data_IF_159147904369
#
_entry.id   IF_159147904369
#
_cell.length_a   1.000
_cell.length_b   1.000
_cell.length_c   1.000
_cell.angle_alpha   90.00
_cell.angle_beta   90.00
_cell.angle_gamma   90.00
#
_symmetry.space_group_name_H-M   'P 1'
#
loop_
_entity.id
_entity.type
_entity.pdbx_description
1 polymer ?
#
# COMPACT_ATOMS: atom_id res chain seq x y z
N UNK A 1 -0.12 15.05 -9.04
CA UNK A 1 -1.19 14.80 -8.33
C UNK A 1 -2.61 14.97 -9.21
N UNK A 2 -3.50 14.72 -8.94
CA UNK A 2 -4.51 15.07 -9.56
C UNK A 2 -5.07 16.34 -9.84
N UNK A 3 -5.46 17.33 -11.47
CA UNK A 3 -5.07 18.90 -11.24
C UNK A 3 -6.82 19.62 -9.94
N UNK A 4 -7.80 18.21 -10.26
CA UNK A 4 -8.86 18.90 -9.80
C UNK A 4 -8.73 18.85 -8.83
N UNK A 5 -9.01 19.67 -7.69
CA UNK A 5 -9.05 19.57 -6.33
C UNK A 5 -10.50 18.75 -5.65
N UNK A 6 -11.56 18.83 -6.58
CA UNK A 6 -13.00 18.02 -6.14
C UNK A 6 -12.64 16.51 -6.27
N UNK A 7 -11.92 16.12 -7.45
CA UNK A 7 -11.58 14.93 -7.68
C UNK A 7 -9.99 14.35 -6.28
N UNK A 8 -9.27 14.92 -6.23
CA UNK A 8 -8.82 15.03 -4.89
C UNK A 8 -9.23 14.82 -3.51
N UNK A 9 -10.35 15.47 -3.03
CA UNK A 9 -11.25 15.06 -1.82
C UNK A 9 -11.86 14.20 -2.35
N UNK A 10 -12.78 14.14 -3.17
CA UNK A 10 -13.26 12.78 -3.57
C UNK A 10 -12.37 11.21 -3.03
N UNK A 11 -11.18 11.04 -4.00
CA UNK A 11 -10.37 10.17 -3.91
C UNK A 11 -9.80 10.19 -2.50
N UNK A 12 -9.69 11.28 -1.80
CA UNK A 12 -9.22 11.62 -0.33
C UNK A 12 -10.42 10.74 1.17
N UNK A 13 -11.58 11.11 0.62
CA UNK A 13 -12.82 10.40 1.29
C UNK A 13 -13.07 8.83 0.79
N UNK A 14 -12.95 8.41 -0.23
CA UNK A 14 -12.99 7.31 -0.28
C UNK A 14 -11.98 6.20 0.23
N UNK A 15 -10.36 6.92 0.45
CA UNK A 15 -9.12 6.41 1.24
C UNK A 15 -9.27 6.11 2.45
N UNK A 16 -9.94 7.26 3.20
CA UNK A 16 -10.29 7.34 4.26
C UNK A 16 -11.43 6.63 5.00
N UNK A 17 -12.43 5.70 3.79
CA UNK A 17 -13.63 5.24 4.08
C UNK A 17 -13.15 3.68 3.91
N UNK A 18 -11.62 3.47 2.90
CA UNK A 18 -11.12 2.34 3.15
C UNK A 18 -10.81 1.56 4.90
N UNK A 19 -9.98 2.82 5.24
CA UNK A 19 -10.02 2.54 6.71
C UNK A 19 -11.02 2.10 7.82
N UNK A 20 -12.10 2.93 6.84
CA UNK A 20 -13.57 2.79 8.48
C UNK A 20 -13.80 1.03 8.04
N UNK A 21 -13.79 0.82 6.72
CA UNK A 21 -14.00 -0.91 6.74
C UNK A 21 -12.73 -2.42 6.79
N UNK A 22 -11.68 -1.61 7.24
CA UNK A 22 -10.92 -1.69 8.14
C UNK A 22 -11.42 -2.73 9.14
N UNK A 23 -10.23 -3.81 9.48
CA UNK A 23 -10.66 -4.37 10.94
C UNK A 23 -10.58 -3.84 11.94
N UNK A 24 -11.57 -3.72 12.79
CA UNK A 24 -11.13 -2.59 13.99
C UNK A 24 -10.01 -3.10 14.89
N UNK A 25 -9.47 -4.12 14.74
CA UNK A 25 -8.55 -4.86 15.52
C UNK A 25 -6.84 -4.65 15.01
N UNK A 26 -7.34 -3.52 13.98
CA UNK A 26 -5.56 -3.28 13.38
C UNK A 26 -5.54 -1.67 13.94
N UNK A 27 -6.50 -1.30 14.68
CA UNK A 27 -6.16 -0.20 15.35
C UNK A 27 -5.92 -0.01 16.89
N UNK A 28 -5.60 -1.37 17.19
CA UNK A 28 -4.57 -1.72 18.34
C UNK A 28 -3.80 -0.98 17.96
N UNK A 29 -3.18 -0.15 19.26
CA UNK A 29 -2.07 0.56 19.11
C UNK A 29 -1.06 -0.12 20.15
N UNK A 30 -1.45 -1.18 20.74
CA UNK A 30 -0.41 -2.59 21.51
C UNK A 30 -0.05 -4.09 20.52
N UNK A 31 -0.72 -3.74 19.10
CA UNK A 31 -0.50 -4.83 18.47
C UNK A 31 1.04 -4.48 17.94
N UNK A 32 2.34 -5.43 17.69
CA UNK A 32 3.08 -5.08 16.98
C UNK A 32 3.15 -5.08 15.87
N UNK A 33 3.04 -3.30 15.42
CA UNK A 33 3.06 -2.96 13.81
C UNK A 33 4.58 -3.01 13.47
N UNK A 34 4.70 -3.78 12.15
CA UNK A 34 5.66 -3.74 11.31
C UNK A 34 5.82 -3.03 9.91
N UNK A 35 6.91 -2.98 9.42
CA UNK A 35 6.59 -1.87 8.24
C UNK A 35 5.76 -2.93 7.08
N UNK A 36 5.84 -3.83 7.30
CA UNK A 36 4.82 -4.74 5.90
C UNK A 36 3.38 -4.73 6.11
N UNK A 37 3.04 -4.68 8.14
CA UNK A 37 2.02 -4.38 8.21
C UNK A 37 1.50 -3.37 8.16
N UNK A 38 1.70 -2.23 8.41
CA UNK A 38 1.66 -0.80 8.10
C UNK A 38 1.55 -0.15 6.50
N UNK A 39 2.23 -0.75 5.78
CA UNK A 39 2.48 -0.48 4.78
C UNK A 39 1.11 -1.23 3.73
N UNK A 40 0.71 -2.14 4.16
CA UNK A 40 -0.91 -3.00 3.68
C UNK A 40 -2.05 -2.12 4.30
N UNK A 41 -2.02 -1.91 5.76
CA UNK A 41 -3.18 -0.67 6.05
C UNK A 41 -3.35 0.07 5.29
N UNK A 42 -2.62 1.14 4.57
CA UNK A 42 -2.61 2.17 4.10
C UNK A 42 -2.80 1.95 2.59
N UNK A 43 -2.06 0.59 1.57
CA UNK A 43 -1.86 0.22 0.49
C UNK A 43 -3.57 -0.15 0.38
N UNK A 44 -4.25 -0.74 1.27
CA UNK A 44 -5.40 -1.41 1.32
C UNK A 44 -6.48 -0.41 1.20
N UNK A 45 -6.38 0.57 2.13
CA UNK A 45 -7.26 1.96 2.14
C UNK A 45 -7.01 2.54 0.33
N UNK A 46 -5.79 2.47 0.14
CA UNK A 46 -5.41 3.11 -1.43
C UNK A 46 -6.16 2.46 -2.65
N UNK A 47 -5.88 1.16 -2.57
CA UNK A 47 -6.96 0.45 -3.23
C UNK A 47 -8.31 0.49 -2.92
N UNK A 48 -8.88 0.90 -2.15
CA UNK A 48 -10.34 0.77 -1.70
C UNK A 48 -10.74 2.21 -2.74
N UNK A 49 -9.65 3.53 -2.16
CA UNK A 49 -9.97 4.68 -2.85
C UNK A 49 -9.49 4.61 -4.36
N UNK A 50 -9.00 3.75 -5.23
CA UNK A 50 -8.62 3.33 -6.48
C UNK A 50 -9.95 2.67 -7.24
N UNK A 51 -10.86 1.75 -6.61
CA UNK A 51 -11.53 0.87 -7.13
C UNK A 51 -13.25 1.86 -6.90
N UNK A 52 -12.56 2.65 -6.04
CA UNK A 52 -14.47 4.02 -6.44
C UNK A 52 -13.85 4.81 -6.90
N UNK A 53 -12.63 5.94 -6.62
CA UNK A 53 -12.53 6.95 -7.45
C UNK A 53 -12.05 6.85 -9.20
N UNK A 54 -11.45 5.20 -9.12
CA UNK A 54 -10.69 5.42 -10.60
C UNK A 54 -10.04 6.09 -10.77
N UNK A 55 -8.83 6.24 -9.37
CA UNK A 55 -7.60 7.29 -9.22
C UNK A 55 -6.92 6.83 -8.02
N UNK A 56 -5.48 7.15 -7.98
CA UNK A 56 -4.40 6.74 -6.83
C UNK A 56 -3.87 8.24 -6.80
N UNK A 57 -3.83 8.40 -5.18
CA UNK A 57 -3.04 9.64 -4.65
C UNK A 57 -1.84 10.24 -4.85
N UNK A 58 -0.74 9.14 -5.01
CA UNK A 58 0.73 8.48 -4.80
C UNK A 58 1.34 8.49 -6.39
N UNK A 59 0.57 9.12 -7.30
CA UNK A 59 1.31 8.98 -8.82
C UNK A 59 2.60 9.50 -8.92
N UNK A 60 2.69 10.31 -7.97
CA UNK A 60 4.35 10.81 -8.24
C UNK A 60 5.29 9.66 -8.10
N UNK A 61 5.03 8.92 -7.04
CA UNK A 61 5.94 7.57 -6.31
C UNK A 61 6.40 6.90 -7.90
N UNK A 62 4.60 6.75 -8.72
CA UNK A 62 5.08 5.97 -9.69
C UNK A 62 6.13 6.33 -10.99
N UNK A 63 6.14 8.10 -10.97
CA UNK A 63 7.50 8.13 -11.71
C UNK A 63 8.52 8.27 -10.79
N UNK A 64 8.79 8.64 -9.66
CA UNK A 64 9.98 8.58 -8.85
C UNK A 64 10.74 7.43 -8.67
N UNK A 65 9.53 5.62 -8.60
CA UNK A 65 10.59 4.45 -8.68
C UNK A 65 10.75 3.98 -9.98
N UNK A 66 10.04 4.69 -10.96
CA UNK A 66 10.71 4.19 -12.66
C UNK A 66 12.26 3.94 -12.32
N UNK A 67 12.74 2.89 -12.42
CA UNK A 67 13.78 2.44 -12.81
C UNK A 67 14.61 1.76 -11.47
N UNK A 68 13.97 1.87 -10.16
CA UNK A 68 14.75 1.85 -8.88
C UNK A 68 13.64 0.74 -8.77
N UNK A 69 12.55 0.17 -9.12
CA UNK A 69 11.35 -0.72 -8.43
C UNK A 69 12.04 -1.51 -8.17
N UNK A 70 13.10 -2.86 -8.75
CA UNK A 70 13.85 -3.61 -7.81
C UNK A 70 14.45 -3.69 -6.66
N UNK A 71 15.30 -2.69 -6.47
CA UNK A 71 16.17 -1.91 -5.80
C UNK A 71 14.95 -2.03 -4.69
N UNK A 72 13.96 -1.24 -4.89
CA UNK A 72 13.25 -1.21 -3.47
C UNK A 72 12.13 -2.11 -2.80
N UNK A 73 11.60 -2.45 -3.62
CA UNK A 73 11.31 -3.97 -3.19
C UNK A 73 12.07 -5.02 -2.30
N UNK A 74 13.19 -4.64 -3.10
CA UNK A 74 14.58 -5.75 -2.72
C UNK A 74 14.76 -5.11 -0.57
N UNK A 75 14.78 -3.81 -0.92
CA UNK A 75 14.82 -3.02 0.60
C UNK A 75 13.60 -3.37 1.57
N UNK A 76 12.63 -3.16 0.71
CA UNK A 76 11.15 -3.32 1.34
C UNK A 76 11.21 -4.68 2.16
N UNK A 77 11.29 -5.86 1.43
CA UNK A 77 11.56 -7.27 2.15
C UNK A 77 12.85 -7.66 2.85
N UNK A 78 14.27 -6.81 2.66
CA UNK A 78 14.39 -7.07 3.83
C UNK A 78 14.02 -6.39 5.36
N UNK A 79 13.53 -5.01 5.35
CA UNK A 79 12.96 -4.38 6.24
C UNK A 79 11.52 -5.08 6.99
N UNK A 80 10.86 -5.69 6.10
CA UNK A 80 9.19 -5.99 5.94
C UNK A 80 8.50 -6.29 7.63
N UNK A 81 9.89 -7.32 8.33
CA UNK A 81 9.23 -7.33 9.71
C UNK A 81 9.58 -6.42 10.51
N UNK A 82 10.78 -5.41 10.78
CA UNK A 82 11.31 -4.38 11.43
C UNK A 82 9.88 -3.64 11.73
N UNK A 83 10.11 -2.94 13.19
CA UNK A 83 9.36 -2.74 13.83
C UNK A 83 9.94 -0.72 13.55
N UNK A 84 11.03 -0.24 12.94
CA UNK A 84 11.52 0.75 12.39
C UNK A 84 10.88 1.77 11.38
N UNK A 85 9.79 1.94 11.45
CA UNK A 85 8.62 2.41 10.28
C UNK A 85 10.05 3.62 9.63
N UNK A 86 10.67 4.79 10.08
CA UNK A 86 10.99 6.01 9.95
C UNK A 86 11.49 5.41 8.22
N UNK A 87 12.10 4.72 7.87
CA UNK A 87 12.96 5.35 5.85
C UNK A 87 11.63 4.85 5.17
N UNK A 88 10.18 4.22 5.70
CA UNK A 88 8.85 3.99 5.08
C UNK A 88 7.95 4.41 5.00
N UNK A 89 7.77 5.11 6.30
CA UNK A 89 5.80 5.89 6.53
C UNK A 89 6.21 6.74 7.19
N UNK A 90 5.44 7.82 7.50
CA UNK A 90 5.60 9.46 7.89
C UNK A 90 6.77 10.27 8.16
N UNK A 91 7.27 9.73 6.82
CA UNK A 91 8.81 10.47 6.28
C UNK A 91 8.28 11.32 4.97
N UNK A 92 7.16 11.76 4.90
CA UNK A 92 6.93 12.77 4.12
C UNK A 92 6.99 12.71 2.45
N UNK A 93 7.10 13.50 1.87
CA UNK A 93 7.36 13.05 0.01
C UNK A 93 8.22 13.21 -0.15
N UNK A 94 9.02 13.54 0.47
CA UNK A 94 11.01 13.66 0.02
C UNK A 94 10.95 14.16 -1.32
N UNK A 95 11.84 13.60 -2.25
CA UNK A 95 12.58 14.42 -3.57
C UNK A 95 12.54 12.61 -4.49
N UNK A 96 12.70 13.27 -5.94
CA UNK A 96 12.67 12.57 -6.95
C UNK A 96 14.16 11.40 -6.46
N UNK A 97 14.64 12.32 -5.70
CA UNK A 97 16.10 11.42 -5.75
C UNK A 97 16.04 10.60 -4.36
N UNK A 98 15.24 11.14 -3.46
CA UNK A 98 14.76 10.51 -2.31
C UNK A 98 13.63 10.34 -1.89
N UNK A 99 13.06 9.52 -2.24
CA UNK A 99 11.05 9.47 -2.12
C UNK A 99 11.19 9.20 -1.07
N UNK A 100 10.06 9.47 -0.27
CA UNK A 100 9.48 9.65 1.05
C UNK A 100 8.30 9.16 0.99
N UNK A 101 7.78 8.53 2.33
CA UNK A 101 6.22 7.25 1.93
C UNK A 101 6.01 6.41 1.01
N UNK A 102 7.37 5.69 0.55
CA UNK A 102 7.38 4.55 0.08
C UNK A 102 6.60 3.31 0.17
N UNK A 103 6.62 3.24 1.64
CA UNK A 103 5.79 2.36 2.55
C UNK A 103 4.24 2.26 2.29
N UNK A 104 3.76 3.51 1.67
CA UNK A 104 2.39 3.92 1.19
C UNK A 104 2.29 3.10 -0.37
N UNK A 105 3.44 3.53 -1.37
CA UNK A 105 3.22 3.11 -2.55
C UNK A 105 3.71 1.57 -2.62
N UNK A 106 4.54 1.26 -1.78
CA UNK A 106 4.78 -0.54 -1.97
C UNK A 106 3.77 -1.56 -1.61
N UNK A 107 2.99 -0.99 -0.53
CA UNK A 107 2.09 -1.47 0.56
C UNK A 107 0.94 -1.50 -0.78
N UNK A 108 -0.28 -0.19 -1.41
CA UNK A 108 -0.67 -0.41 -2.55
C UNK A 108 -0.17 -1.39 -3.45
N UNK A 109 0.79 -1.67 -4.31
CA UNK A 109 1.13 -2.16 -5.05
C UNK A 109 1.25 -3.46 -4.46
N UNK A 110 1.48 -4.07 -3.63
CA UNK A 110 1.45 -5.31 -3.26
C UNK A 110 -0.22 -5.80 -3.07
N UNK A 111 -1.08 -4.77 -2.54
CA UNK A 111 -2.14 -4.95 -2.20
C UNK A 111 -3.60 -5.15 -3.40
N UNK A 112 -2.70 -4.40 -4.70
CA UNK A 112 -3.34 -4.45 -5.94
C UNK A 112 -2.93 -5.54 -6.73
N UNK A 113 -1.68 -5.87 -6.72
CA UNK A 113 -1.39 -7.32 -7.46
C UNK A 113 -1.86 -8.60 -6.40
N UNK A 114 -2.23 -8.85 -5.21
CA UNK A 114 -2.86 -9.46 -4.68
C UNK A 114 -4.22 -10.16 -5.31
N UNK A 115 -4.68 -8.48 -4.91
CA UNK A 115 -6.32 -8.31 -5.41
C UNK A 115 -6.63 -8.72 -7.25
N UNK A 116 -5.71 -8.53 -7.78
CA UNK A 116 -5.68 -8.86 -9.30
C UNK A 116 -5.44 -10.22 -9.53
N UNK A 117 -4.69 -10.89 -8.77
CA UNK A 117 -4.48 -12.55 -8.55
C UNK A 117 -5.59 -13.29 -8.89
N UNK A 118 -6.32 -12.85 -7.46
CA UNK A 118 -7.53 -13.94 -6.88
C UNK A 118 -8.58 -13.47 -8.16
N UNK A 119 -8.96 -14.54 -7.87
CA UNK A 119 -10.64 -15.76 -8.93
C UNK A 119 -11.28 -15.11 -8.45
N UNK A 120 -11.55 -14.57 -7.01
CA UNK A 120 -12.28 -14.02 -6.39
C UNK A 120 -12.21 -12.50 -5.94
N UNK A 121 -12.82 -11.80 -6.20
CA UNK A 121 -12.24 -10.12 -5.82
C UNK A 121 -13.08 -9.81 -4.84
N UNK A 122 -14.06 -10.32 -4.27
CA UNK A 122 -14.85 -10.18 -2.88
C UNK A 122 -14.13 -10.30 -1.98
N UNK A 123 -13.83 -11.97 -2.06
CA UNK A 123 -12.59 -12.66 -1.10
C UNK A 123 -11.40 -12.37 -1.05
N UNK A 124 -11.39 -11.26 -2.16
CA UNK A 124 -9.67 -10.74 -1.98
C UNK A 124 -9.71 -9.49 -0.87
N UNK A 125 -10.94 -8.67 -1.43
CA UNK A 125 -10.45 -7.57 -0.74
C UNK A 125 -11.10 -7.43 0.69
N UNK A 126 -11.95 -8.56 0.79
CA UNK A 126 -12.35 -9.20 2.47
C UNK A 126 -11.24 -9.46 2.88
N UNK A 127 -9.90 -10.43 2.31
CA UNK A 127 -8.51 -10.23 3.19
C UNK A 127 -7.55 -9.32 3.45
N UNK A 128 -7.67 -8.78 2.18
CA UNK A 128 -7.19 -7.09 2.34
C UNK A 128 -7.51 -6.80 4.14
N UNK A 129 -8.85 -6.24 3.73
CA UNK A 129 -9.43 -5.52 4.99
C UNK A 129 -9.31 -6.14 6.00
N UNK A 130 -9.24 -7.42 6.17
CA UNK A 130 -9.33 -8.41 7.54
C UNK A 130 -7.79 -7.89 8.05
N UNK A 131 -6.96 -7.99 7.07
CA UNK A 131 -5.20 -8.15 7.03
C UNK A 131 -4.75 -9.08 8.30
N UNK A 132 -5.29 -10.20 8.50
CA UNK A 132 -4.92 -11.03 9.50
C UNK A 132 -3.79 -11.76 9.54
N UNK A 133 -3.49 -12.11 8.07
CA UNK A 133 -1.90 -12.51 7.53
C UNK A 133 -1.24 -11.64 6.72
N UNK A 134 -0.59 -10.75 7.35
CA UNK A 134 -0.05 -9.42 6.06
C UNK A 134 1.35 -10.45 5.47
N UNK A 135 1.53 -11.63 5.73
CA UNK A 135 2.76 -12.38 4.83
C UNK A 135 2.03 -13.60 3.83
N UNK A 136 1.15 -13.85 4.33
CA UNK A 136 -0.03 -14.71 3.31
C UNK A 136 -0.54 -13.41 2.20
N UNK A 137 -0.90 -12.21 2.33
CA UNK A 137 -1.04 -11.33 1.31
C UNK A 137 0.13 -10.93 0.62
N UNK A 138 1.37 -11.07 0.94
CA UNK A 138 2.61 -10.58 0.24
C UNK A 138 3.18 -11.65 -0.57
N UNK A 139 2.98 -12.59 0.22
CA UNK A 139 3.32 -14.53 -0.75
C UNK A 139 2.14 -14.39 -1.95
N UNK A 140 0.44 -14.67 -1.74
CA UNK A 140 0.00 -14.26 -2.50
C UNK A 140 -0.53 -13.36 -3.71
N UNK A 141 0.70 -12.68 -3.80
CA UNK A 141 0.60 -11.35 -4.32
C UNK A 141 2.34 -11.19 -5.67
N UNK A 142 2.59 -12.53 -5.22
CA UNK A 142 3.56 -13.15 -5.83
C UNK A 142 4.84 -12.14 -5.69
N UNK A 143 5.11 -10.93 -5.25
CA UNK A 143 6.19 -9.75 -4.87
C UNK A 143 7.22 -10.83 -4.67
N UNK A 144 8.60 -10.48 -5.09
CA UNK A 144 9.73 -10.74 -5.17
C UNK A 144 9.89 -11.84 -6.27
N UNK A 145 9.06 -12.40 -7.49
CA UNK A 145 9.01 -13.53 -8.24
C UNK A 145 9.39 -13.37 -9.67
N UNK A 146 9.85 -12.36 -9.86
CA UNK A 146 9.98 -12.11 -11.27
C UNK A 146 9.54 -10.60 -11.76
N UNK A 147 10.09 -10.15 -12.97
CA UNK A 147 10.19 -9.03 -13.58
C UNK A 147 8.78 -8.09 -13.49
N UNK A 148 8.39 -7.18 -13.28
CA UNK A 148 7.00 -6.54 -13.16
C UNK A 148 7.19 -5.71 -13.85
N UNK A 149 6.14 -6.55 -15.37
CA UNK A 149 5.82 -6.24 -16.48
C UNK A 149 4.91 -4.58 -16.44
#
# INVERSE_FOLDING_TARGET
MQPDPSDRLFHLIAHEYGHIEQDPALDDENAPTTVLRQSLIEGTAELVAELISGQVSNVHLQSWTQGHVDEIDARFLADADSSDLSGWLYNGVGTPDQPGDLGYWVGYRIARAFYDKAGDKRAALRTLLDLKNPKDILAGSGWGTGPHG
#
